data_IF_532433884752
#
_entry.id   IF_532433884752
#
_cell.length_a   1.000
_cell.length_b   1.000
_cell.length_c   1.000
_cell.angle_alpha   90.00
_cell.angle_beta   90.00
_cell.angle_gamma   90.00
#
_symmetry.space_group_name_H-M   'P 1'
#
loop_
_entity.id
_entity.type
_entity.pdbx_description
1 polymer ?
#
# COMPACT_ATOMS: atom_id res chain seq x y z
N UNK A 1 12.05 1.57 25.54
CA UNK A 1 13.31 2.38 24.68
C UNK A 1 12.90 3.48 23.90
N UNK A 2 11.61 3.28 22.91
CA UNK A 2 10.81 4.06 22.48
C UNK A 2 10.27 4.81 23.18
N UNK A 3 9.27 5.02 23.95
CA UNK A 3 8.71 5.49 24.96
C UNK A 3 10.01 7.01 25.47
N UNK A 4 11.18 5.95 26.17
CA UNK A 4 12.05 6.77 26.81
C UNK A 4 13.01 7.68 25.62
N UNK A 5 12.62 7.16 24.40
CA UNK A 5 13.21 8.30 23.15
C UNK A 5 12.99 9.17 22.74
N UNK A 6 10.69 8.98 22.67
CA UNK A 6 10.04 9.81 22.44
C UNK A 6 10.16 11.26 23.55
N UNK A 7 10.21 10.78 25.06
CA UNK A 7 10.36 11.57 25.58
C UNK A 7 11.31 12.73 26.13
N UNK A 8 13.08 11.46 25.88
CA UNK A 8 14.22 12.28 25.35
C UNK A 8 13.96 13.54 24.54
N UNK A 9 13.24 13.67 22.98
CA UNK A 9 13.51 14.07 22.33
C UNK A 9 12.06 15.35 21.90
N UNK A 10 12.86 16.46 21.96
CA UNK A 10 11.13 17.39 21.52
C UNK A 10 10.56 17.00 19.91
N UNK A 11 10.61 15.63 19.77
CA UNK A 11 9.90 15.42 18.17
C UNK A 11 8.62 15.86 17.80
N UNK A 12 8.74 17.24 17.11
CA UNK A 12 7.02 17.18 16.92
C UNK A 12 6.05 16.53 16.50
N UNK A 13 5.85 15.79 15.05
CA UNK A 13 5.34 14.80 14.53
C UNK A 13 6.07 13.52 14.17
N UNK A 14 5.55 12.14 14.30
CA UNK A 14 5.98 11.02 14.98
C UNK A 14 4.90 10.03 13.72
N UNK A 15 5.41 9.45 12.88
CA UNK A 15 4.81 8.76 11.85
C UNK A 15 5.63 6.72 12.53
N UNK A 16 4.66 6.08 13.10
CA UNK A 16 4.79 5.08 13.00
C UNK A 16 3.81 3.95 12.00
N UNK A 17 4.75 3.18 11.52
CA UNK A 17 4.04 2.46 10.73
C UNK A 17 4.25 1.10 11.36
N UNK A 18 2.81 0.15 11.25
CA UNK A 18 2.82 -1.08 11.62
C UNK A 18 2.24 -2.36 10.81
N UNK A 19 2.36 -3.61 10.81
CA UNK A 19 1.80 -4.70 9.74
C UNK A 19 0.05 -4.74 10.04
N UNK A 20 -0.13 -4.54 11.18
CA UNK A 20 -2.04 -4.16 11.41
C UNK A 20 -2.58 -3.56 12.25
N UNK A 21 -3.98 -3.30 12.36
CA UNK A 21 -4.71 -2.43 13.44
C UNK A 21 -4.66 -2.79 14.70
N UNK A 22 -4.47 -4.24 15.10
CA UNK A 22 -3.99 -4.91 16.60
C UNK A 22 -2.80 -4.49 17.06
N UNK A 23 -1.75 -4.50 16.55
CA UNK A 23 -0.55 -3.90 16.75
C UNK A 23 -0.39 -2.50 16.86
N UNK A 24 -1.17 -2.04 15.67
CA UNK A 24 -1.14 -0.19 16.27
C UNK A 24 -1.88 0.23 16.91
N UNK A 25 -2.64 -0.67 18.09
CA UNK A 25 -3.47 -0.27 19.39
C UNK A 25 -2.34 -0.73 19.97
N UNK A 26 -1.55 -1.81 20.23
CA UNK A 26 -0.85 -2.45 21.17
C UNK A 26 0.00 -0.80 21.67
N UNK A 27 0.76 -0.33 20.42
CA UNK A 27 1.48 1.14 20.62
C UNK A 27 0.97 2.10 20.97
N UNK A 28 -0.54 2.52 20.67
CA UNK A 28 -1.18 3.58 21.32
C UNK A 28 -1.42 3.19 23.07
N UNK A 29 -1.75 1.89 23.80
CA UNK A 29 -1.39 1.56 25.10
C UNK A 29 -0.49 1.40 25.27
N UNK A 30 0.56 1.28 24.85
CA UNK A 30 2.25 1.29 25.33
C UNK A 30 2.77 2.85 25.12
N UNK A 31 2.27 3.63 24.17
CA UNK A 31 2.89 4.92 24.43
C UNK A 31 1.67 5.63 25.37
N UNK A 32 1.03 5.18 26.35
CA UNK A 32 -0.21 6.43 27.24
C UNK A 32 0.68 6.49 27.84
N UNK A 33 0.60 8.00 28.17
CA UNK A 33 1.31 9.12 29.73
C UNK A 33 2.55 9.52 29.34
N UNK A 34 3.07 9.45 27.91
CA UNK A 34 3.62 10.28 26.80
C UNK A 34 3.73 11.58 26.71
N UNK A 35 4.35 12.50 26.48
CA UNK A 35 4.01 14.27 26.75
C UNK A 35 3.53 14.22 24.48
N UNK A 36 2.99 13.27 24.37
CA UNK A 36 2.60 13.93 23.15
C UNK A 36 1.06 12.91 22.87
N UNK A 37 0.26 13.41 21.77
CA UNK A 37 -1.09 13.02 21.77
C UNK A 37 -0.90 11.95 20.87
N UNK A 38 -1.23 10.61 20.87
CA UNK A 38 -1.00 9.60 20.31
C UNK A 38 -2.31 9.49 19.38
N UNK A 39 -2.38 9.11 18.28
CA UNK A 39 -3.24 8.71 17.34
C UNK A 39 -3.60 7.24 16.09
N UNK A 40 -4.61 5.90 16.71
CA UNK A 40 -4.42 5.43 16.05
C UNK A 40 -5.30 5.48 14.59
N UNK A 41 -4.09 5.92 13.67
CA UNK A 41 -5.14 5.95 12.16
C UNK A 41 -5.82 5.20 11.65
N UNK A 42 -7.33 5.10 11.72
CA UNK A 42 -8.37 4.24 11.10
C UNK A 42 -9.05 4.74 9.56
N UNK A 43 -9.25 3.54 9.14
CA UNK A 43 -9.51 4.03 7.59
C UNK A 43 -11.10 4.48 7.36
N UNK A 44 -11.48 4.95 6.90
CA UNK A 44 -12.84 5.25 6.08
C UNK A 44 -14.14 4.58 6.80
N UNK A 45 -14.08 3.59 6.04
CA UNK A 45 -14.90 2.83 5.73
C UNK A 45 -15.05 1.59 6.68
N UNK A 46 -14.07 1.38 7.98
CA UNK A 46 -14.06 0.30 8.88
C UNK A 46 -13.12 -0.57 8.00
N UNK A 47 -12.55 -1.92 9.07
CA UNK A 47 -11.95 -2.84 8.58
C UNK A 47 -13.02 -3.72 8.13
N UNK A 48 -11.99 -4.30 7.01
CA UNK A 48 -12.69 -5.23 6.15
C UNK A 48 -13.47 -6.63 7.06
N UNK A 49 -13.01 -6.92 8.33
CA UNK A 49 -13.68 -8.07 8.83
C UNK A 49 -14.43 -7.05 10.26
N UNK A 50 -14.73 -6.09 10.25
CA UNK A 50 -16.28 -5.12 10.82
C UNK A 50 -15.31 -5.01 12.23
N UNK A 51 -14.32 -4.82 12.58
CA UNK A 51 -13.75 -4.98 13.91
C UNK A 51 -13.68 -3.03 13.97
N UNK A 52 -13.34 -2.67 13.08
CA UNK A 52 -12.85 -1.33 13.35
C UNK A 52 -14.22 -0.22 12.57
N UNK A 53 -14.51 0.74 13.58
CA UNK A 53 -15.55 1.32 13.26
C UNK A 53 -15.25 2.01 12.04
N UNK A 54 -16.58 2.49 11.35
CA UNK A 54 -16.50 3.65 10.06
C UNK A 54 -16.77 4.81 10.48
N UNK A 55 -15.52 5.89 9.86
CA UNK A 55 -15.43 6.87 10.19
C UNK A 55 -16.02 8.04 9.25
N UNK A 56 -15.94 7.53 8.44
CA UNK A 56 -16.74 8.33 7.06
C UNK A 56 -18.37 8.15 7.06
N UNK A 57 -19.61 9.24 7.11
CA UNK A 57 -20.59 9.10 7.13
C UNK A 57 -20.83 9.00 6.16
N UNK A 58 -20.72 9.65 5.05
CA UNK A 58 -20.65 8.97 3.67
C UNK A 58 -19.88 8.21 2.99
N UNK A 59 -19.98 6.55 3.73
CA UNK A 59 -18.91 6.01 3.37
C UNK A 59 -19.91 4.88 1.64
N UNK A 60 -20.75 4.82 1.25
CA UNK A 60 -21.56 4.22 0.92
C UNK A 60 -20.85 5.09 -0.47
N UNK A 61 -20.87 6.80 -0.98
CA UNK A 61 -20.13 7.89 -1.38
C UNK A 61 -18.78 7.33 -1.66
N UNK A 62 -17.73 7.50 -0.29
CA UNK A 62 -16.33 7.14 -0.72
C UNK A 62 -15.94 5.67 -1.64
N UNK A 63 -16.56 4.28 -1.08
CA UNK A 63 -16.97 3.61 -2.11
C UNK A 63 -16.58 3.87 -3.36
N UNK A 64 -18.01 4.23 -3.88
CA UNK A 64 -17.70 4.59 -5.17
C UNK A 64 -16.72 5.05 -6.03
N UNK A 65 -16.39 6.13 -5.09
CA UNK A 65 -15.33 7.31 -5.79
C UNK A 65 -13.94 6.36 -5.79
N UNK A 66 -13.63 5.23 -4.62
CA UNK A 66 -12.35 4.47 -4.38
C UNK A 66 -12.64 3.06 -5.77
N UNK A 67 -13.84 2.93 -5.87
CA UNK A 67 -13.86 2.11 -7.04
C UNK A 67 -14.05 2.68 -8.73
N UNK A 68 -13.97 4.13 -8.75
CA UNK A 68 -13.21 4.82 -9.71
C UNK A 68 -11.84 4.54 -9.91
N UNK A 69 -11.53 4.51 -8.94
CA UNK A 69 -9.71 4.53 -8.85
C UNK A 69 -9.58 5.80 -8.42
N UNK A 70 -9.99 6.75 -8.16
CA UNK A 70 -9.65 8.36 -8.48
C UNK A 70 -9.34 8.62 -6.76
N UNK A 71 -8.61 9.78 -5.99
CA UNK A 71 -8.17 9.98 -4.88
C UNK A 71 -9.57 10.63 -4.32
N UNK A 72 -9.72 9.94 -3.13
CA UNK A 72 -11.05 10.43 -2.47
C UNK A 72 -11.11 11.55 -1.55
N UNK A 73 -9.57 11.93 -0.84
CA UNK A 73 -9.38 13.48 -0.16
C UNK A 73 -10.22 14.54 -1.22
N UNK A 74 -9.88 14.40 -2.17
CA UNK A 74 -9.93 15.45 -3.03
C UNK A 74 -11.04 15.73 -4.15
N UNK A 75 -11.68 14.29 -4.35
CA UNK A 75 -12.99 14.10 -4.63
C UNK A 75 -13.84 13.99 -3.80
N UNK A 76 -14.33 14.29 -2.73
CA UNK A 76 -15.07 13.60 -1.80
C UNK A 76 -15.23 14.50 -0.38
N UNK A 77 -14.10 14.86 -0.03
CA UNK A 77 -13.56 15.79 1.31
C UNK A 77 -13.39 17.09 1.24
N UNK A 78 -12.66 17.59 -0.05
CA UNK A 78 -12.40 19.46 0.05
C UNK A 78 -11.86 18.79 -1.11
N UNK A 79 -12.15 19.57 -2.04
CA UNK A 79 -11.83 20.10 -3.64
C UNK A 79 -10.67 20.70 -3.87
N UNK A 80 -9.98 21.05 -5.11
CA UNK A 80 -9.48 22.21 -5.25
C UNK A 80 -9.64 23.57 -5.01
N UNK A 81 -10.71 23.75 -5.21
CA UNK A 81 -11.30 25.24 -5.09
C UNK A 81 -11.85 25.70 -3.68
N UNK A 82 -11.57 24.81 -2.85
CA UNK A 82 -11.77 24.99 -1.42
C UNK A 82 -13.09 24.18 -0.61
N UNK A 83 -14.41 23.70 -1.84
CA UNK A 83 -15.52 23.46 -1.45
C UNK A 83 -15.39 22.04 -0.24
N UNK A 84 -16.11 22.23 0.82
CA UNK A 84 -15.83 21.01 1.87
C UNK A 84 -16.66 20.15 1.76
N UNK A 85 -16.53 18.92 2.00
CA UNK A 85 -18.16 17.68 2.40
C UNK A 85 -18.79 18.34 3.52
N UNK A 86 -20.03 18.12 3.63
CA UNK A 86 -21.14 19.10 4.79
C UNK A 86 -20.58 18.19 6.05
N UNK A 87 -20.07 17.25 6.11
CA UNK A 87 -19.23 16.70 7.50
C UNK A 87 -18.07 16.62 7.82
N UNK A 88 -17.40 18.02 6.78
CA UNK A 88 -15.83 17.97 7.19
C UNK A 88 -15.51 18.57 8.56
N UNK A 89 -15.90 19.08 8.96
CA UNK A 89 -15.80 19.97 10.48
C UNK A 89 -15.78 19.24 11.71
N UNK A 90 -16.84 18.24 11.46
CA UNK A 90 -17.06 17.22 12.87
C UNK A 90 -16.79 15.23 12.03
N UNK A 91 -15.96 15.37 10.75
CA UNK A 91 -15.46 14.20 10.78
C UNK A 91 -14.72 13.67 11.40
N UNK A 92 -14.70 12.37 11.95
CA UNK A 92 -14.12 11.56 12.88
C UNK A 92 -12.78 11.10 11.81
N UNK A 93 -12.76 10.75 10.47
CA UNK A 93 -11.90 10.32 9.95
C UNK A 93 -10.45 11.76 9.69
N UNK A 94 -11.12 12.80 9.30
CA UNK A 94 -10.58 14.09 9.25
C UNK A 94 -9.79 14.73 10.82
N UNK A 95 -10.59 14.19 11.58
CA UNK A 95 -10.26 14.58 12.69
C UNK A 95 -8.74 14.02 13.15
N UNK A 96 -8.29 13.21 12.76
CA UNK A 96 -6.87 12.18 12.59
C UNK A 96 -5.66 12.80 12.57
N UNK A 97 -6.27 13.62 11.29
CA UNK A 97 -5.41 14.64 10.60
C UNK A 97 -4.88 16.20 11.08
N UNK A 98 -5.73 16.35 11.85
CA UNK A 98 -5.83 18.00 12.55
C UNK A 98 -4.75 17.41 14.04
N UNK A 99 -4.14 18.75 14.33
CA UNK A 99 -3.22 19.35 15.09
C UNK A 99 -4.35 19.89 15.84
N UNK A 100 -4.76 19.49 17.05
CA UNK A 100 -5.39 20.19 18.37
C UNK A 100 -4.93 21.49 18.33
N UNK A 101 -3.61 21.38 18.26
CA UNK A 101 -2.80 22.27 19.02
C UNK A 101 -1.90 23.57 17.16
N UNK A 102 -2.75 23.72 15.77
CA UNK A 102 -1.59 23.89 15.10
C UNK A 102 -1.20 25.09 15.22
N UNK A 103 -2.01 26.13 15.73
CA UNK A 103 -1.35 27.71 16.47
C UNK A 103 -0.35 27.77 17.19
N UNK A 104 0.17 26.41 18.66
CA UNK A 104 1.16 25.89 18.79
C UNK A 104 2.14 25.32 18.72
N UNK A 105 3.63 26.02 18.07
CA UNK A 105 4.39 25.44 17.84
C UNK A 105 5.27 24.12 18.39
N UNK A 106 3.96 23.75 19.59
CA UNK A 106 4.47 22.75 20.39
C UNK A 106 3.80 21.41 20.59
N UNK A 107 2.69 21.37 19.65
CA UNK A 107 2.28 20.12 20.08
C UNK A 107 2.86 18.75 19.48
N UNK A 108 3.49 17.90 20.19
CA UNK A 108 4.04 16.34 19.49
C UNK A 108 2.82 15.91 19.70
N UNK A 109 2.92 15.49 18.54
CA UNK A 109 2.06 14.06 17.50
C UNK A 109 2.67 12.53 17.60
N UNK A 110 2.22 11.76 17.89
CA UNK A 110 2.57 10.52 17.42
C UNK A 110 1.17 9.92 16.46
N UNK A 111 1.48 9.78 15.38
CA UNK A 111 0.45 9.06 14.52
C UNK A 111 0.70 7.24 14.15
N UNK A 112 0.26 6.40 14.67
CA UNK A 112 0.46 5.04 14.20
C UNK A 112 -0.64 4.38 12.72
N UNK A 113 0.31 4.15 12.20
CA UNK A 113 -0.52 3.64 10.55
C UNK A 113 -0.14 2.13 10.44
N UNK A 114 -1.10 1.54 9.40
CA UNK A 114 -0.72 0.17 9.06
C UNK A 114 0.14 0.55 7.90
N UNK A 115 1.13 -0.67 7.88
CA UNK A 115 2.21 -0.34 6.46
C UNK A 115 1.46 -0.13 5.38
N UNK A 116 0.11 -0.76 4.83
CA UNK A 116 -0.80 0.21 3.59
C UNK A 116 -0.37 1.69 3.03
N UNK A 117 -0.48 2.13 4.38
CA UNK A 117 -0.38 3.59 4.18
C UNK A 117 0.50 4.33 3.76
N UNK A 118 1.90 3.34 3.85
CA UNK A 118 3.44 4.18 2.99
C UNK A 118 3.01 4.43 1.51
N UNK A 119 2.42 3.60 1.12
CA UNK A 119 1.98 3.18 -0.71
C UNK A 119 0.94 4.69 -1.01
N UNK A 120 0.21 4.79 0.05
CA UNK A 120 -1.16 6.19 -0.07
C UNK A 120 -0.25 7.59 -0.03
N UNK A 121 -1.06 8.10 -0.76
CA UNK A 121 -0.66 9.66 -0.78
C UNK A 121 -0.99 10.53 0.16
N UNK A 122 -0.45 10.80 0.87
CA UNK A 122 -0.18 11.48 1.82
C UNK A 122 -1.53 12.47 2.39
N UNK A 123 -2.23 12.52 3.68
CA UNK A 123 -3.06 13.73 3.53
C UNK A 123 -2.83 15.06 3.67
N UNK A 124 -3.33 15.96 3.05
CA UNK A 124 -2.84 17.13 3.09
C UNK A 124 -2.87 18.02 4.31
N UNK A 125 -3.60 17.33 4.85
CA UNK A 125 -3.64 17.99 6.73
C UNK A 125 -2.79 17.61 7.32
N UNK A 126 -2.02 16.59 6.82
CA UNK A 126 -1.33 15.77 7.54
C UNK A 126 0.68 16.88 7.03
N UNK A 127 1.36 17.41 8.35
CA UNK A 127 2.31 18.03 8.19
C UNK A 127 3.27 16.70 7.84
N UNK A 128 4.81 17.45 7.60
CA UNK A 128 5.63 16.48 7.36
C UNK A 128 6.32 15.74 9.03
N UNK A 129 6.46 14.94 8.62
CA UNK A 129 6.80 13.64 10.30
C UNK A 129 8.45 13.96 10.10
N UNK A 130 8.66 14.83 11.23
CA UNK A 130 10.25 14.97 12.34
C UNK A 130 10.73 13.49 11.92
N UNK A 131 10.35 12.02 12.27
CA UNK A 131 10.81 11.13 12.23
C UNK A 131 9.69 10.20 11.68
N UNK A 132 9.91 9.35 10.77
CA UNK A 132 9.55 7.93 11.01
C UNK A 132 10.04 6.62 11.45
N UNK A 133 9.20 6.05 11.23
CA UNK A 133 9.63 4.18 12.14
C UNK A 133 8.81 3.43 11.76
N UNK A 134 9.16 2.30 10.91
CA UNK A 134 8.70 1.22 10.31
C UNK A 134 9.59 0.05 11.01
N UNK A 135 8.16 -0.41 11.97
CA UNK A 135 7.75 -1.74 12.42
C UNK A 135 7.57 -3.20 11.99
N UNK A 136 8.59 -4.09 11.13
CA UNK A 136 8.88 -4.93 10.63
C UNK A 136 8.49 -4.66 8.97
N UNK A 137 8.51 -6.01 8.32
CA UNK A 137 8.80 -6.10 7.41
C UNK A 137 7.19 -5.28 6.40
N UNK A 138 7.63 -4.41 5.37
CA UNK A 138 6.66 -3.30 4.94
C UNK A 138 7.04 -3.63 3.44
N UNK A 139 7.63 -4.68 3.06
CA UNK A 139 7.44 -4.78 0.80
C UNK A 139 6.56 -5.46 0.56
N UNK A 140 5.71 -6.27 1.14
CA UNK A 140 4.09 -6.74 0.95
C UNK A 140 3.19 -5.79 0.73
N UNK A 141 3.23 -4.59 1.72
CA UNK A 141 2.18 -3.32 1.28
C UNK A 141 2.93 -2.70 0.22
N UNK A 142 3.70 -2.50 -0.37
CA UNK A 142 4.49 -1.61 -1.26
C UNK A 142 4.72 -2.16 -2.57
N UNK A 143 4.53 -3.64 -3.05
CA UNK A 143 4.18 -4.16 -4.02
C UNK A 143 2.99 -4.83 -4.34
N UNK A 144 2.27 -4.23 -5.28
CA UNK A 144 1.13 -4.86 -6.25
C UNK A 144 0.77 -5.50 -7.09
N UNK A 145 0.60 -6.64 -7.07
CA UNK A 145 0.35 -7.39 -8.58
C UNK A 145 -1.30 -7.24 -9.14
N UNK A 146 -0.92 -7.27 -10.26
CA UNK A 146 -2.51 -6.81 -11.17
C UNK A 146 -2.81 -7.96 -12.08
N UNK A 147 -3.62 -8.22 -12.20
CA UNK A 147 -3.81 -9.47 -13.07
C UNK A 147 -4.55 -9.28 -14.49
N UNK A 148 -4.29 -8.84 -15.74
CA UNK A 148 -5.09 -8.23 -16.62
C UNK A 148 -5.94 -9.52 -17.50
N UNK A 149 -6.94 -9.29 -17.87
CA UNK A 149 -7.41 -10.52 -18.54
C UNK A 149 -7.13 -9.71 -20.20
N UNK A 150 -7.03 -10.91 -20.93
CA UNK A 150 -6.45 -10.26 -22.59
C UNK A 150 -7.62 -9.22 -23.00
N UNK A 151 -9.17 -9.81 -22.72
CA UNK A 151 -9.55 -8.94 -23.50
C UNK A 151 -9.70 -6.84 -22.46
N UNK A 152 -9.34 -7.44 -21.20
CA UNK A 152 -8.87 -5.51 -20.73
C UNK A 152 -7.87 -4.64 -21.50
N UNK A 153 -7.09 -5.79 -21.43
CA UNK A 153 -5.59 -5.27 -22.04
C UNK A 153 -5.64 -4.98 -23.37
N UNK A 154 -6.43 -5.48 -24.50
CA UNK A 154 -7.10 -5.17 -25.77
C UNK A 154 -7.91 -4.31 -26.33
N UNK A 155 -9.24 -4.27 -24.91
CA UNK A 155 -9.71 -2.84 -24.82
C UNK A 155 -9.45 -1.16 -24.67
N UNK A 156 -8.90 -1.86 -23.41
CA UNK A 156 -8.09 -0.30 -23.08
C UNK A 156 -6.71 0.19 -22.78
N UNK A 157 -5.65 -0.97 -23.40
CA UNK A 157 -4.50 -0.44 -24.14
C UNK A 157 -4.49 0.35 -25.44
N UNK A 158 -5.64 1.39 -25.86
CA UNK A 158 -4.99 1.67 -27.30
C UNK A 158 -4.70 3.26 -27.10
N UNK A 159 -4.37 3.91 -28.36
CA UNK A 159 -4.30 5.06 -28.61
C UNK A 159 -4.58 4.97 -30.07
N UNK A 160 -4.79 6.59 -30.24
CA UNK A 160 -5.22 6.76 -31.63
C UNK A 160 -3.96 6.33 -32.66
N UNK A 161 -2.99 6.53 -32.37
CA UNK A 161 -1.68 6.39 -33.26
C UNK A 161 -1.48 4.85 -33.73
N UNK A 162 -1.76 4.08 -32.49
CA UNK A 162 -1.55 2.70 -31.95
C UNK A 162 -2.82 1.80 -31.34
N UNK A 163 -3.46 1.83 -32.45
CA UNK A 163 -5.19 1.02 -32.03
C UNK A 163 -4.99 -0.34 -31.32
N UNK A 164 -3.82 -1.23 -31.67
CA UNK A 164 -3.97 -2.46 -32.00
C UNK A 164 -2.65 -2.99 -30.95
N UNK A 165 -2.42 -1.60 -30.17
CA UNK A 165 -1.37 -1.74 -28.87
C UNK A 165 -1.27 -2.83 -28.11
N UNK A 166 -2.27 -3.09 -27.17
CA UNK A 166 -3.10 -4.39 -26.68
C UNK A 166 -2.91 -5.60 -27.21
N UNK A 167 -3.06 -6.09 -28.44
CA UNK A 167 -2.98 -7.22 -29.24
C UNK A 167 -1.42 -7.17 -29.51
N UNK A 168 -0.47 -5.93 -29.55
CA UNK A 168 0.87 -6.25 -29.60
C UNK A 168 1.54 -6.88 -28.94
N UNK A 169 1.09 -6.30 -27.42
CA UNK A 169 1.85 -6.18 -26.04
C UNK A 169 1.37 -7.90 -25.79
N UNK A 170 -0.25 -8.45 -26.30
CA UNK A 170 -0.48 -9.88 -25.43
C UNK A 170 0.18 -10.64 -26.33
N UNK A 171 0.11 -10.52 -28.09
CA UNK A 171 1.18 -11.70 -29.05
C UNK A 171 2.74 -11.58 -28.20
N UNK A 172 3.32 -10.20 -28.09
CA UNK A 172 4.70 -10.65 -27.84
C UNK A 172 4.99 -11.89 -26.39
N UNK A 173 3.83 -11.40 -25.25
CA UNK A 173 4.09 -11.91 -24.46
C UNK A 173 3.58 -13.15 -24.66
N UNK A 174 2.72 -14.00 -25.15
CA UNK A 174 2.37 -15.23 -25.72
C UNK A 174 3.61 -16.04 -26.40
N UNK A 175 3.92 -15.16 -27.40
CA UNK A 175 5.18 -15.85 -28.54
C UNK A 175 6.28 -15.91 -27.60
N UNK A 176 6.59 -15.44 -26.37
CA UNK A 176 7.99 -15.00 -25.78
C UNK A 176 8.90 -14.15 -26.52
N UNK A 177 7.97 -13.68 -27.20
CA UNK A 177 8.84 -11.88 -28.06
C UNK A 177 9.59 -11.04 -27.26
N UNK A 178 11.10 -10.56 -27.41
CA UNK A 178 11.07 -9.44 -26.50
C UNK A 178 10.35 -7.80 -26.62
N UNK A 179 9.15 -8.23 -25.89
CA UNK A 179 8.26 -7.01 -25.75
C UNK A 179 8.31 -5.54 -26.46
N UNK A 180 9.58 -5.05 -25.43
CA UNK A 180 9.94 -3.65 -25.38
C UNK A 180 10.55 -3.22 -26.86
N UNK A 181 11.08 -4.47 -27.26
CA UNK A 181 11.79 -4.30 -28.85
C UNK A 181 11.07 -4.57 -29.94
N UNK A 182 9.74 -4.77 -30.02
CA UNK A 182 9.10 -5.15 -30.56
C UNK A 182 7.81 -3.89 -30.79
N UNK A 183 7.89 -3.24 -29.58
CA UNK A 183 7.27 -1.95 -29.17
C UNK A 183 7.89 -0.59 -29.55
N UNK A 184 9.50 -0.34 -29.44
CA UNK A 184 10.29 0.31 -30.34
C UNK A 184 10.29 0.15 -31.68
N UNK A 185 10.39 -1.66 -32.31
CA UNK A 185 10.08 -0.90 -33.59
C UNK A 185 9.07 -0.40 -34.05
N UNK A 186 7.68 -0.70 -33.78
CA UNK A 186 6.48 -0.20 -33.72
C UNK A 186 6.34 1.36 -33.91
N UNK A 187 7.87 1.79 -32.85
CA UNK A 187 7.74 3.47 -32.85
C UNK A 187 7.27 3.91 -32.01
N UNK A 188 6.60 3.19 -31.27
CA UNK A 188 5.59 3.16 -29.80
C UNK A 188 6.29 4.32 -28.62
N UNK A 189 6.02 5.67 -28.95
CA UNK A 189 6.99 6.48 -27.85
C UNK A 189 6.24 6.82 -26.22
N UNK A 190 6.82 6.90 -25.24
CA UNK A 190 6.69 7.43 -24.18
C UNK A 190 5.22 8.69 -24.08
N UNK A 191 5.10 9.40 -25.10
CA UNK A 191 3.99 10.30 -25.58
C UNK A 191 2.79 9.50 -25.64
N UNK A 192 2.86 8.27 -26.80
CA UNK A 192 1.49 7.75 -27.47
C UNK A 192 1.15 7.05 -25.65
N UNK A 193 1.76 6.47 -24.98
CA UNK A 193 1.34 6.17 -23.55
C UNK A 193 0.77 7.11 -22.44
N UNK A 194 0.57 8.36 -22.80
CA UNK A 194 0.76 9.43 -22.10
C UNK A 194 -1.12 9.57 -22.73
N UNK A 195 -1.47 9.73 -24.18
CA UNK A 195 -2.24 9.44 -24.58
C UNK A 195 -3.33 8.53 -24.42
N UNK A 196 -2.86 7.18 -23.77
CA UNK A 196 -3.66 6.58 -22.91
C UNK A 196 -5.13 6.84 -21.93
N UNK A 197 -5.85 7.68 -22.02
CA UNK A 197 -6.96 8.31 -21.17
C UNK A 197 -7.52 7.22 -20.41
N UNK A 198 -6.79 6.70 -19.51
CA UNK A 198 -7.38 4.99 -18.64
C UNK A 198 -7.95 5.61 -17.71
N UNK A 199 -8.56 6.95 -17.05
CA UNK A 199 -9.20 7.88 -16.12
C UNK A 199 -9.85 8.82 -16.31
N UNK A 200 -10.91 8.62 -16.81
CA UNK A 200 -12.13 10.10 -16.93
C UNK A 200 -11.59 11.14 -16.59
N UNK A 201 -11.02 12.36 -16.47
CA UNK A 201 -11.08 13.45 -15.55
C UNK A 201 -12.32 13.61 -15.00
N UNK A 202 -12.83 13.09 -14.16
CA UNK A 202 -14.03 13.02 -13.55
C UNK A 202 -14.06 14.22 -12.22
N UNK A 203 -13.75 15.19 -12.56
CA UNK A 203 -13.80 16.71 -11.91
C UNK A 203 -15.25 16.62 -11.18
N UNK A 204 -15.47 16.93 -10.11
CA UNK A 204 -16.24 17.42 -9.19
C UNK A 204 -17.08 16.71 -7.84
N UNK A 205 -16.68 17.52 -7.08
CA UNK A 205 -17.52 17.46 -6.06
C UNK A 205 -19.10 17.48 -6.37
N UNK A 206 -19.70 18.19 -7.47
CA UNK A 206 -21.23 17.61 -7.47
C UNK A 206 -21.17 16.50 -8.41
N UNK A 207 -21.63 15.26 -7.71
CA UNK A 207 -21.89 13.92 -8.59
C UNK A 207 -21.29 13.77 -9.29
N UNK A 208 -19.72 12.99 -9.30
CA UNK A 208 -19.49 12.26 -10.50
C UNK A 208 -21.05 11.37 -11.01
N UNK A 209 -21.15 11.96 -12.06
CA UNK A 209 -22.14 11.10 -12.78
C UNK A 209 -21.97 9.64 -13.44
N UNK A 210 -22.27 8.24 -13.00
CA UNK A 210 -21.83 7.25 -13.00
C UNK A 210 -21.92 6.87 -14.45
N UNK A 211 -22.39 7.77 -15.16
CA UNK A 211 -23.32 7.28 -16.34
C UNK A 211 -21.39 6.77 -17.22
N UNK A 212 -19.98 6.69 -17.27
CA UNK A 212 -18.85 6.64 -17.93
C UNK A 212 -18.80 5.36 -17.81
N UNK A 213 -18.78 4.49 -16.40
CA UNK A 213 -17.74 3.90 -16.15
C UNK A 213 -18.54 2.43 -16.01
N UNK A 214 -19.92 2.52 -16.10
CA UNK A 214 -20.81 1.37 -16.18
C UNK A 214 -20.63 0.13 -16.95
N UNK A 215 -19.80 -0.55 -16.16
CA UNK A 215 -19.43 -1.83 -17.63
C UNK A 215 -17.64 -2.31 -17.41
N UNK A 216 -17.10 -1.60 -16.82
CA UNK A 216 -15.52 -1.89 -16.22
C UNK A 216 -15.13 -2.42 -15.05
N UNK A 217 -14.61 -3.30 -14.66
CA UNK A 217 -14.15 -3.68 -13.48
C UNK A 217 -13.27 -2.85 -12.90
N UNK A 218 -13.28 -2.51 -10.99
CA UNK A 218 -12.52 -1.84 -10.44
C UNK A 218 -11.12 -2.40 -10.73
N UNK A 219 -10.52 -3.53 -11.16
CA UNK A 219 -9.54 -4.03 -11.20
C UNK A 219 -8.73 -3.68 -12.16
N UNK A 220 -9.92 -3.90 -13.64
CA UNK A 220 -9.34 -3.67 -14.84
C UNK A 220 -8.14 -2.26 -15.07
N UNK A 221 -9.07 -1.13 -14.32
CA UNK A 221 -8.77 0.17 -14.97
C UNK A 221 -7.54 0.66 -14.05
N UNK A 222 -7.33 -0.41 -13.01
CA UNK A 222 -6.14 -0.25 -11.82
C UNK A 222 -4.75 -0.71 -12.84
N UNK A 223 -4.92 -2.13 -12.74
CA UNK A 223 -4.05 -3.11 -14.08
C UNK A 223 -3.75 -2.51 -14.70
N UNK A 224 -4.36 -1.67 -15.92
CA UNK A 224 -4.59 -1.42 -17.04
C UNK A 224 -3.51 0.16 -16.85
N UNK A 225 -3.82 0.74 -15.97
CA UNK A 225 -2.79 1.92 -15.44
C UNK A 225 -1.30 1.75 -14.86
N UNK A 226 -1.41 0.64 -14.15
CA UNK A 226 -0.36 -0.35 -13.99
C UNK A 226 0.56 -0.32 -14.77
N UNK A 227 0.13 -1.14 -15.88
CA UNK A 227 1.05 -1.64 -16.69
C UNK A 227 1.22 -0.29 -17.84
N UNK A 228 0.43 0.38 -17.96
CA UNK A 228 1.14 1.43 -18.82
C UNK A 228 2.08 2.22 -18.45
N UNK A 229 2.38 2.03 -16.77
CA UNK A 229 3.31 2.91 -16.29
C UNK A 229 4.68 2.17 -15.77
N UNK A 230 4.38 0.95 -16.04
CA UNK A 230 5.40 -0.24 -16.28
C UNK A 230 6.29 -0.10 -17.00
N UNK A 231 5.19 0.18 -18.70
CA UNK A 231 5.73 -0.24 -19.92
C UNK A 231 6.67 1.35 -20.29
N UNK A 232 5.96 2.68 -19.77
CA UNK A 232 6.96 3.83 -19.51
C UNK A 232 8.18 3.52 -18.93
N UNK A 233 8.03 2.39 -17.71
CA UNK A 233 9.45 2.82 -17.01
C UNK A 233 10.18 2.06 -17.58
N UNK A 234 9.99 0.78 -18.13
CA UNK A 234 10.79 0.07 -18.68
C UNK A 234 11.16 0.77 -20.27
N UNK A 235 10.66 0.59 -20.88
CA UNK A 235 11.29 1.79 -22.28
C UNK A 235 11.84 2.56 -22.62
N UNK A 236 12.17 3.21 -21.06
CA UNK A 236 13.33 3.96 -20.95
C UNK A 236 14.34 3.87 -21.17
N UNK A 237 14.53 2.48 -20.08
CA UNK A 237 15.76 1.34 -20.02
C UNK A 237 16.15 0.75 -21.25
N UNK A 238 16.69 1.61 -22.32
CA UNK A 238 17.23 1.14 -23.68
C UNK A 238 17.82 -0.26 -23.92
N UNK A 239 18.60 -0.93 -23.14
CA UNK A 239 19.31 -2.00 -23.00
C UNK A 239 18.19 -3.23 -22.63
N UNK A 240 17.33 -2.69 -22.03
CA UNK A 240 16.25 -3.89 -21.71
C UNK A 240 15.41 -4.32 -22.82
N UNK A 241 15.17 -5.40 -23.30
CA UNK A 241 14.37 -6.39 -24.25
C UNK A 241 13.27 -6.89 -23.83
N UNK A 242 13.28 -7.27 -22.84
CA UNK A 242 12.48 -8.06 -22.06
C UNK A 242 11.14 -7.41 -21.02
N UNK A 243 10.75 -6.83 -20.89
CA UNK A 243 10.07 -6.20 -19.56
C UNK A 243 10.47 -7.21 -17.80
N UNK A 244 10.59 -6.72 -16.98
CA UNK A 244 10.97 -7.68 -15.88
C UNK A 244 9.70 -7.81 -15.01
N UNK A 245 9.01 -6.48 -14.87
CA UNK A 245 7.71 -6.43 -14.49
C UNK A 245 6.41 -6.72 -15.12
N UNK A 246 6.28 -7.09 -15.99
CA UNK A 246 5.08 -7.80 -17.01
C UNK A 246 5.33 -9.04 -17.30
N UNK A 247 4.42 -10.26 -17.27
CA UNK A 247 4.55 -11.37 -18.15
C UNK A 247 3.47 -11.83 -17.60
N UNK A 248 3.59 -13.32 -19.09
CA UNK A 248 1.77 -13.98 -18.35
C UNK A 248 2.31 -15.07 -17.37
N UNK A 249 0.56 -15.07 -16.85
CA UNK A 249 0.64 -15.85 -15.28
C UNK A 249 -0.95 -16.54 -15.86
N UNK A 250 -0.61 -18.14 -15.19
CA UNK A 250 -2.37 -18.16 -15.19
C UNK A 250 -2.79 -17.96 -13.70
N UNK A 251 -4.11 -17.77 -13.73
CA UNK A 251 -5.06 -16.78 -12.67
C UNK A 251 -5.32 -18.22 -11.95
N UNK A 252 -6.33 -17.93 -10.88
CA UNK A 252 -6.55 -19.17 -9.75
C UNK A 252 -7.56 -20.19 -10.70
N UNK A 253 -8.08 -19.70 -11.43
CA UNK A 253 -9.04 -20.55 -12.73
C UNK A 253 -8.45 -20.98 -13.66
N UNK A 254 -7.12 -20.96 -13.74
CA UNK A 254 -5.77 -21.48 -14.76
C UNK A 254 -6.16 -20.99 -15.90
N UNK A 255 -6.77 -19.62 -15.72
CA UNK A 255 -6.59 -18.68 -17.21
C UNK A 255 -5.96 -17.79 -17.64
N UNK A 256 -4.56 -17.81 -18.57
CA UNK A 256 -3.72 -16.91 -18.98
C UNK A 256 -4.16 -15.66 -18.61
N UNK A 257 -3.55 -14.47 -17.73
CA UNK A 257 -3.54 -13.08 -17.65
C UNK A 257 -2.13 -12.54 -17.88
N UNK A 258 -2.65 -11.51 -17.97
CA UNK A 258 -0.71 -10.73 -18.23
C UNK A 258 -0.72 -10.17 -16.52
N UNK A 259 -0.23 -10.19 -15.92
CA UNK A 259 0.23 -9.62 -14.88
C UNK A 259 1.39 -9.14 -14.56
N UNK A 260 1.02 -7.97 -14.04
CA UNK A 260 1.78 -6.31 -13.92
C UNK A 260 1.97 -6.47 -12.30
N UNK A 261 3.20 -6.67 -11.84
CA UNK A 261 3.97 -6.16 -10.49
C UNK A 261 4.58 -4.90 -10.76
N UNK A 262 4.11 -3.84 -9.78
CA UNK A 262 4.40 -2.62 -9.30
C UNK A 262 4.82 -2.54 -7.91
N UNK A 263 5.81 -1.22 -7.63
CA UNK A 263 6.49 -1.32 -6.62
C UNK A 263 5.72 0.22 -6.63
N UNK A 264 5.33 0.81 -5.34
CA UNK A 264 4.62 2.14 -5.20
C UNK A 264 6.14 2.59 -4.36
N UNK A 265 5.81 3.94 -4.67
CA UNK A 265 7.20 4.76 -3.76
C UNK A 265 6.47 5.36 -2.55
N UNK A 266 7.06 5.21 -1.82
CA UNK A 266 7.17 6.08 -0.11
C UNK A 266 6.65 6.99 -0.09
N UNK A 267 5.94 7.81 0.38
CA UNK A 267 4.96 8.88 0.38
C UNK A 267 5.68 9.94 1.12
N UNK A 268 6.70 9.68 1.85
CA UNK A 268 7.10 10.90 2.88
C UNK A 268 8.66 11.74 2.17
N UNK A 269 8.80 12.64 2.53
CA UNK A 269 10.44 13.18 2.45
C UNK A 269 11.43 12.78 2.28
N UNK A 270 12.08 12.41 1.40
CA UNK A 270 13.59 12.26 1.51
C UNK A 270 14.50 12.71 2.54
N UNK A 271 14.18 13.39 3.07
CA UNK A 271 14.67 14.32 3.84
C UNK A 271 14.11 13.75 5.14
N UNK A 272 13.23 13.23 5.44
CA UNK A 272 12.78 12.58 6.83
C UNK A 272 13.78 11.20 6.98
N UNK A 273 14.25 11.63 8.35
CA UNK A 273 14.82 10.65 8.95
C UNK A 273 13.63 9.17 9.19
N UNK A 274 14.24 8.19 8.86
CA UNK A 274 13.27 6.60 9.01
C UNK A 274 14.49 6.08 9.76
N UNK A 275 14.02 5.56 10.83
CA UNK A 275 14.54 4.16 11.23
C UNK A 275 13.42 2.95 11.26
N UNK A 276 13.87 1.94 10.94
CA UNK A 276 13.01 0.53 10.25
C UNK A 276 13.76 -0.10 11.61
N UNK A 277 12.55 -0.91 12.80
CA UNK A 277 13.08 -2.12 13.01
C UNK A 277 12.22 -3.34 12.56
N UNK A 278 12.88 -4.12 12.52
CA UNK A 278 12.96 -5.46 11.07
C UNK A 278 13.84 -6.25 12.11
N UNK A 279 13.84 -7.74 12.20
CA UNK A 279 14.65 -8.93 12.54
C UNK A 279 14.91 -9.69 11.43
N UNK A 280 14.55 -9.30 10.07
CA UNK A 280 14.87 -10.27 9.28
C UNK A 280 15.12 -9.46 7.81
N UNK A 281 15.49 -7.94 8.34
CA UNK A 281 15.70 -6.94 6.86
C UNK A 281 16.89 -7.60 6.40
N UNK A 282 16.50 -7.50 4.88
CA UNK A 282 17.30 -7.45 3.85
C UNK A 282 17.87 -6.24 3.38
N UNK A 283 19.00 -5.41 3.45
CA UNK A 283 19.92 -4.68 3.33
C UNK A 283 19.27 -4.29 1.66
N UNK A 284 19.51 -5.03 0.46
CA UNK A 284 19.27 -5.35 -0.55
C UNK A 284 18.12 -4.69 -0.97
N UNK A 285 16.72 -5.35 -0.34
CA UNK A 285 15.48 -5.13 -0.33
C UNK A 285 15.01 -4.02 0.24
N UNK A 286 15.77 -3.45 0.88
CA UNK A 286 15.31 -1.80 1.71
C UNK A 286 16.31 -0.84 1.04
N UNK A 287 17.28 -1.36 0.24
CA UNK A 287 17.73 -0.26 -0.68
C UNK A 287 17.18 -0.05 -2.22
N UNK A 288 16.14 -1.06 -2.48
CA UNK A 288 15.13 -0.97 -3.39
C UNK A 288 14.15 0.25 -3.39
N UNK A 289 13.94 1.07 -1.62
CA UNK A 289 12.77 1.84 -1.37
C UNK A 289 13.56 2.93 -1.04
N UNK A 290 15.06 3.03 -0.63
CA UNK A 290 15.05 4.10 -0.54
C UNK A 290 16.56 4.53 -0.98
N UNK A 291 16.95 6.00 -1.70
CA UNK A 291 17.67 6.51 -1.70
C UNK A 291 18.71 7.18 -1.37
N UNK A 292 18.97 6.63 -0.68
CA UNK A 292 19.64 6.87 1.11
C UNK A 292 20.48 5.78 1.61
N UNK A 293 21.76 5.96 1.70
CA UNK A 293 22.91 5.48 2.72
C UNK A 293 22.02 4.79 3.81
N UNK A 294 22.09 3.46 4.07
CA UNK A 294 21.47 2.50 4.88
C UNK A 294 22.62 2.22 6.47
N UNK A 295 22.34 2.72 7.26
CA UNK A 295 22.77 2.44 8.47
C UNK A 295 22.51 1.00 9.24
N UNK A 296 22.88 -0.57 8.89
CA UNK A 296 22.29 -1.64 9.53
C UNK A 296 23.48 -1.94 10.42
N UNK A 297 22.24 -1.66 11.64
CA UNK A 297 22.40 -2.01 13.07
C UNK A 297 22.15 -3.36 13.24
N UNK A 298 22.77 -4.79 13.67
CA UNK A 298 22.50 -5.91 13.87
C UNK A 298 22.51 -6.44 15.48
N UNK A 299 21.33 -6.36 15.67
CA UNK A 299 21.44 -6.31 17.31
C UNK A 299 21.00 -8.16 17.86
N UNK A 300 22.21 -9.16 17.64
CA UNK A 300 21.85 -10.38 18.65
C UNK A 300 21.27 -10.58 19.41
N UNK A 301 19.99 -11.29 19.32
CA UNK A 301 19.24 -11.18 21.05
C UNK A 301 19.80 -13.21 21.09
N UNK A 302 20.17 -13.54 22.33
CA UNK A 302 20.14 -15.00 22.55
C UNK A 302 18.59 -14.84 23.00
N UNK A 303 18.45 -16.31 22.40
CA UNK A 303 17.20 -16.43 22.66
C UNK A 303 17.35 -17.66 23.46
N UNK A 304 16.68 -17.27 24.67
CA UNK A 304 16.54 -18.34 26.07
C UNK A 304 15.04 -18.61 25.42
N UNK A 305 15.04 -19.41 24.54
CA UNK A 305 13.82 -20.59 24.13
C UNK A 305 14.36 -22.01 23.57
N UNK A 306 13.83 -22.91 23.92
CA UNK A 306 13.61 -24.13 23.22
C UNK A 306 12.97 -24.37 22.12
N UNK A 307 13.53 -24.70 21.16
CA UNK A 307 13.13 -24.84 19.27
C UNK A 307 13.11 -25.89 19.46
N UNK A 308 11.59 -26.46 19.59
CA UNK A 308 11.02 -27.98 19.35
C UNK A 308 10.75 -28.01 17.48
N UNK A 309 11.43 -28.33 16.27
CA UNK A 309 11.23 -28.62 15.05
C UNK A 309 10.50 -30.11 14.73
N UNK A 310 8.98 -29.65 14.53
CA UNK A 310 7.91 -30.56 14.05
C UNK A 310 8.62 -30.53 12.29
N UNK A 311 9.19 -31.83 11.62
CA UNK A 311 9.48 -31.84 10.07
C UNK A 311 8.32 -33.22 9.71
N UNK A 312 7.90 -33.56 10.26
CA UNK A 312 7.03 -34.96 9.37
C UNK A 312 5.55 -34.57 9.52
N UNK A 313 5.10 -33.15 9.61
CA UNK A 313 3.89 -32.35 9.35
C UNK A 313 4.37 -30.94 8.79
N UNK A 314 3.41 -30.65 7.78
CA UNK A 314 3.25 -29.28 7.13
C UNK A 314 2.14 -28.69 7.79
N UNK A 315 1.82 -28.02 8.35
CA UNK A 315 0.87 -27.00 9.09
C UNK A 315 0.52 -25.73 8.96
N UNK A 316 -0.47 -24.96 8.28
CA UNK A 316 -0.71 -23.22 8.21
C UNK A 316 -0.88 -23.13 9.07
N UNK A 317 -0.50 -21.90 10.12
CA UNK A 317 -1.30 -21.45 11.57
C UNK A 317 -2.62 -21.50 11.85
N UNK A 318 -3.37 -21.39 10.63
CA UNK A 318 -4.96 -22.38 10.93
C UNK A 318 -4.98 -22.92 10.88
N UNK A 319 -4.29 -24.40 10.76
CA UNK A 319 -4.12 -25.51 10.65
C UNK A 319 -3.69 -25.81 12.72
N UNK A 320 -3.09 -25.28 12.99
CA UNK A 320 -2.39 -24.87 14.83
C UNK A 320 -3.44 -24.86 15.26
N UNK A 321 -4.13 -23.55 14.82
CA UNK A 321 -4.90 -22.70 16.05
C UNK A 321 -6.18 -23.86 16.17
N UNK A 322 -6.28 -24.48 14.86
CA UNK A 322 -8.01 -25.22 15.22
C UNK A 322 -7.41 -26.65 15.65
N UNK A 323 -6.20 -27.00 15.81
CA UNK A 323 -6.02 -28.48 16.63
C UNK A 323 -5.39 -28.04 18.31
N UNK A 324 -5.30 -26.73 18.71
CA UNK A 324 -5.02 -26.56 19.61
C UNK A 324 -6.19 -27.04 20.96
N UNK A 325 -7.33 -27.03 20.49
CA UNK A 325 -8.55 -27.31 20.89
C UNK A 325 -8.70 -29.45 20.87
N UNK A 326 -7.74 -29.84 20.13
CA UNK A 326 -7.65 -31.12 19.97
C UNK A 326 -6.81 -31.68 21.40
N UNK A 327 -7.43 -32.64 21.60
CA UNK A 327 -6.44 -33.56 22.86
C UNK A 327 -5.31 -34.16 22.69
N UNK A 328 -5.14 -34.40 21.58
CA UNK A 328 -3.83 -35.14 20.55
C UNK A 328 -3.02 -33.84 20.39
N UNK A 329 -2.88 -32.82 20.42
CA UNK A 329 -2.49 -31.68 20.24
C UNK A 329 -1.98 -31.23 21.85
N UNK A 330 -3.34 -31.30 22.87
CA UNK A 330 -2.40 -31.10 23.99
C UNK A 330 -1.64 -32.58 24.92
N UNK A 331 -1.32 -33.56 24.09
CA UNK A 331 -0.40 -34.94 24.52
C UNK A 331 0.86 -34.62 24.13
N UNK A 332 1.19 -33.88 23.20
CA UNK A 332 2.44 -33.36 22.47
C UNK A 332 2.85 -32.14 22.63
N UNK A 333 2.50 -31.46 22.79
CA UNK A 333 2.63 -29.73 24.15
C UNK A 333 2.34 -29.71 25.65
N UNK A 334 2.61 -30.92 26.21
CA UNK A 334 2.72 -30.35 27.91
C UNK A 334 3.49 -29.90 28.71
N UNK A 335 4.28 -28.77 27.73
CA UNK A 335 5.35 -28.09 28.06
C UNK A 335 5.56 -26.91 27.70
N UNK A 336 5.04 -26.56 26.59
CA UNK A 336 4.76 -24.91 26.34
C UNK A 336 4.15 -23.74 27.16
N UNK A 337 4.83 -24.10 28.36
CA UNK A 337 4.09 -22.68 28.89
C UNK A 337 5.03 -21.54 28.76
N UNK A 338 4.19 -20.82 28.28
CA UNK A 338 4.48 -19.53 28.01
C UNK A 338 4.72 -18.30 29.16
N UNK A 339 5.63 -18.55 29.73
CA UNK A 339 5.84 -17.77 31.38
C UNK A 339 5.86 -16.50 30.84
N UNK A 340 5.23 -15.29 31.34
CA UNK A 340 5.14 -13.88 30.38
C UNK A 340 6.36 -13.27 30.78
#
# INVERSE_FOLDING_TARGET
>A
KLKEFLEKRSLQNIEIYVPRHDLAQEYVDLLTGVNAQVVHVRPRTGGADGKLPVLCQRVDYIKSIEQQGVGVFRNACRSAEGDRCEFYDSCDYIAQFIDPDFESDRSNVVRIFVHNYLALRRNPLQGNPSLVVIDESFYSAMVKDHDLSFKDVREQLRSDRHPELGNEVIKSLVSAEPLLETLRGLNVRLGHLDEINLIPAGTAFDGVRSTALSGRSRGSTQGVSALVRQLKSELRQREVSRPQSIFLHADRDGNDVVRVCSRSDLQFDTATPVLMLDATADAKLVDCFFDQDIDLKRIDIKQNAIITWVYDRTGSKRFWERKSESPLVQQTLPSLTFKP
#
